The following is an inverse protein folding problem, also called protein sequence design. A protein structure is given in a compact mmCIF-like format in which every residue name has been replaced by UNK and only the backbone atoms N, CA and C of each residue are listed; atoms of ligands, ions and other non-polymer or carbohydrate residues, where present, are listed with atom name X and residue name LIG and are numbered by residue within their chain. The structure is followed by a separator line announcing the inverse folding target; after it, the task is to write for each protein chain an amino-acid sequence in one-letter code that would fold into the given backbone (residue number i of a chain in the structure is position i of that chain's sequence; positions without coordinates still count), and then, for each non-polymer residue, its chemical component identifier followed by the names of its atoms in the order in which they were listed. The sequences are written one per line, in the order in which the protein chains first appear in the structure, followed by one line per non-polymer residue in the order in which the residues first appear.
data_IF_540379303551
#
_entry.id   IF_540379303551
#
_cell.length_a   1.000
_cell.length_b   1.000
_cell.length_c   1.000
_cell.angle_alpha   90.00
_cell.angle_beta   90.00
_cell.angle_gamma   90.00
#
_symmetry.space_group_name_H-M   'P 1'
#
loop_
_entity.id
_entity.type
_entity.pdbx_description
1 polymer ?
#
# COMPACT_ATOMS: atom_id res chain seq x y z
N UNK A 1 25.56 -7.55 38.35
CA UNK A 1 24.78 -8.25 37.02
C UNK A 1 23.72 -7.95 36.66
N UNK A 2 23.28 -6.85 36.37
CA UNK A 2 22.21 -6.36 36.25
C UNK A 2 21.54 -7.05 35.01
N UNK A 3 20.36 -7.91 35.44
CA UNK A 3 19.62 -8.48 34.56
C UNK A 3 18.87 -7.59 33.53
N UNK A 4 19.49 -7.48 32.30
CA UNK A 4 18.05 -7.21 31.51
C UNK A 4 16.99 -7.50 31.01
N UNK A 5 15.71 -6.94 31.55
CA UNK A 5 14.55 -7.86 31.50
C UNK A 5 14.63 -7.45 30.20
N UNK A 6 14.00 -8.14 29.05
CA UNK A 6 13.72 -7.82 27.75
C UNK A 6 12.57 -8.02 27.79
N UNK A 7 11.78 -6.80 27.47
CA UNK A 7 10.32 -5.99 27.18
C UNK A 7 9.67 -7.22 26.27
N UNK A 8 8.71 -7.93 26.77
CA UNK A 8 8.12 -8.46 25.30
C UNK A 8 7.89 -8.11 24.06
N UNK A 9 8.29 -8.42 22.87
CA UNK A 9 7.45 -7.97 21.50
C UNK A 9 6.46 -7.13 21.53
N UNK A 10 6.14 -5.89 21.06
CA UNK A 10 4.50 -5.46 20.87
C UNK A 10 4.04 -6.88 19.98
N UNK A 11 2.45 -7.24 20.17
CA UNK A 11 1.84 -7.66 19.14
C UNK A 11 1.28 -6.86 17.97
N UNK A 12 1.54 -7.37 17.09
CA UNK A 12 1.44 -7.01 15.70
C UNK A 12 -0.13 -7.45 15.24
N UNK A 13 -0.72 -6.63 14.67
CA UNK A 13 -1.98 -6.48 14.27
C UNK A 13 -1.99 -5.58 12.51
N UNK A 14 -2.59 -6.63 12.03
CA UNK A 14 -2.48 -5.91 9.98
C UNK A 14 -4.08 -5.39 10.37
N UNK A 15 -4.09 -4.30 9.66
CA UNK A 15 -5.34 -3.42 9.51
C UNK A 15 -6.12 -3.95 8.13
N UNK A 16 -7.32 -4.09 8.13
CA UNK A 16 -8.18 -4.67 7.07
C UNK A 16 -7.69 -3.88 5.78
N UNK A 17 -7.84 -3.84 4.53
CA UNK A 17 -7.68 -3.34 3.19
C UNK A 17 -8.59 -2.10 3.44
N UNK A 18 -9.65 -2.41 3.74
CA UNK A 18 -10.60 -1.19 3.69
C UNK A 18 -9.97 0.09 4.44
N UNK A 19 -9.53 -0.88 5.56
CA UNK A 19 -9.79 0.47 6.84
C UNK A 19 -7.91 1.25 6.43
N UNK A 20 -6.79 0.55 6.22
CA UNK A 20 -6.03 0.66 5.52
C UNK A 20 -5.95 2.25 4.75
N UNK A 21 -6.86 1.40 3.65
CA UNK A 21 -7.22 2.65 2.27
C UNK A 21 -7.72 3.78 3.54
N UNK A 22 -8.77 3.57 3.63
CA UNK A 22 -9.74 4.89 4.54
C UNK A 22 -9.04 5.23 4.87
N UNK A 23 -7.62 5.23 5.86
CA UNK A 23 -6.70 5.62 6.68
C UNK A 23 -5.49 6.36 5.88
N UNK A 24 -4.83 6.08 4.82
CA UNK A 24 -4.35 6.84 3.77
C UNK A 24 -4.85 7.78 3.25
N UNK A 25 -6.27 7.57 2.89
CA UNK A 25 -6.94 8.36 2.18
C UNK A 25 -6.91 9.69 2.57
N UNK A 26 -7.77 9.76 3.84
CA UNK A 26 -7.47 10.83 4.81
C UNK A 26 -6.47 11.82 5.15
N UNK A 27 -4.83 10.65 4.96
CA UNK A 27 -3.84 11.46 4.59
C UNK A 27 -3.49 12.31 3.43
N UNK A 28 -4.11 12.03 2.20
CA UNK A 28 -4.40 12.53 0.85
C UNK A 28 -3.14 11.52 0.36
N UNK A 29 -3.09 10.61 0.77
CA UNK A 29 -1.94 9.35 -0.11
C UNK A 29 -3.06 8.70 -1.35
N UNK A 30 -2.11 8.79 -2.44
CA UNK A 30 -3.60 8.58 -3.60
C UNK A 30 -3.56 6.96 -3.95
N UNK A 31 -4.55 6.57 -3.78
CA UNK A 31 -4.71 5.15 -3.88
C UNK A 31 -5.36 4.57 -5.49
N UNK A 32 -5.20 4.03 -6.02
CA UNK A 32 -6.19 3.53 -7.20
C UNK A 32 -7.85 3.93 -6.81
N UNK A 33 -8.34 3.96 -7.37
CA UNK A 33 -10.15 3.76 -7.33
C UNK A 33 -10.69 2.61 -6.75
N UNK A 34 -11.32 2.47 -5.98
CA UNK A 34 -11.72 0.99 -5.59
C UNK A 34 -13.42 1.13 -5.40
N UNK A 35 -14.00 -0.35 -5.67
CA UNK A 35 -15.38 -0.69 -5.42
C UNK A 35 -15.47 -1.73 -4.56
N UNK A 36 -15.86 -1.91 -3.76
CA UNK A 36 -16.64 -2.93 -2.85
C UNK A 36 -17.82 -3.82 -3.57
N UNK A 37 -17.65 -5.15 -3.47
CA UNK A 37 -18.61 -5.74 -4.31
C UNK A 37 -18.92 -7.00 -3.41
N UNK A 38 -20.32 -7.38 -2.88
CA UNK A 38 -20.74 -8.60 -2.28
C UNK A 38 -21.39 -9.49 -3.09
N UNK A 39 -21.14 -9.61 -4.31
CA UNK A 39 -21.77 -10.51 -5.76
C UNK A 39 -21.18 -10.31 -6.89
N UNK A 40 -21.19 -11.15 -7.77
CA UNK A 40 -20.61 -11.49 -8.75
C UNK A 40 -21.23 -10.31 -9.84
N UNK A 41 -22.28 -9.99 -9.62
CA UNK A 41 -23.08 -8.74 -10.29
C UNK A 41 -22.87 -7.57 -9.78
N UNK A 42 -22.19 -7.45 -8.74
CA UNK A 42 -22.18 -5.74 -8.10
C UNK A 42 -20.98 -5.70 -8.80
N UNK A 43 -19.88 -6.80 -8.49
CA UNK A 43 -18.41 -7.06 -9.44
C UNK A 43 -18.28 -6.56 -10.54
N UNK A 44 -19.28 -7.28 -11.46
CA UNK A 44 -19.55 -6.44 -12.93
C UNK A 44 -19.64 -5.22 -13.38
N UNK A 45 -21.03 -4.63 -12.65
CA UNK A 45 -21.28 -3.72 -11.98
C UNK A 45 -20.29 -2.38 -12.06
N UNK A 46 -19.64 -2.48 -11.04
CA UNK A 46 -18.49 -1.82 -10.59
C UNK A 46 -17.47 -1.81 -11.45
N UNK A 47 -17.08 -2.84 -12.34
CA UNK A 47 -16.04 -3.07 -13.77
C UNK A 47 -16.21 -2.62 -15.05
N UNK A 48 -17.63 -2.45 -15.70
CA UNK A 48 -18.32 -1.55 -16.32
C UNK A 48 -17.97 0.13 -16.14
N UNK A 49 -18.23 0.48 -14.84
CA UNK A 49 -18.16 1.91 -14.61
C UNK A 49 -16.77 2.45 -14.58
N UNK A 50 -16.27 1.71 -14.19
CA UNK A 50 -14.40 1.66 -14.12
C UNK A 50 -13.46 1.32 -15.77
N UNK A 51 -14.12 0.89 -16.31
CA UNK A 51 -13.95 0.48 -17.66
C UNK A 51 -12.91 -0.98 -17.58
N UNK A 52 -12.54 -1.66 -18.56
CA UNK A 52 -11.76 -2.97 -18.33
C UNK A 52 -9.98 -2.23 -19.24
N UNK A 53 -9.06 -3.45 -18.34
CA UNK A 53 -8.83 -4.10 -17.73
C UNK A 53 -9.14 -3.71 -16.32
N UNK A 54 -9.93 -4.74 -15.13
CA UNK A 54 -10.13 -4.50 -13.80
C UNK A 54 -8.95 -5.77 -13.30
N UNK A 55 -9.09 -5.20 -11.77
CA UNK A 55 -8.38 -6.50 -11.01
C UNK A 55 -9.45 -6.69 -9.95
N UNK A 56 -9.97 -7.93 -9.48
CA UNK A 56 -10.51 -8.10 -8.61
C UNK A 56 -9.43 -8.35 -6.98
N UNK A 57 -9.76 -7.85 -6.15
CA UNK A 57 -9.06 -8.33 -4.11
C UNK A 57 -10.02 -8.79 -3.82
N UNK A 58 -10.35 -10.22 -3.21
CA UNK A 58 -10.72 -10.82 -2.05
C UNK A 58 -10.14 -10.10 -0.42
N UNK A 59 -11.07 -9.44 -0.12
CA UNK A 59 -10.70 -8.86 1.38
C UNK A 59 -11.63 -9.44 2.41
N UNK A 60 -10.65 -9.58 3.51
CA UNK A 60 -10.96 -10.43 4.74
C UNK A 60 -9.70 -10.20 5.78
N UNK A 61 -10.33 -10.51 7.14
CA UNK A 61 -9.36 -10.57 8.60
C UNK A 61 -8.05 -11.21 8.48
N UNK A 62 -8.65 -12.52 7.68
CA UNK A 62 -7.37 -13.71 7.59
C UNK A 62 -6.74 -13.88 6.04
N UNK A 63 -6.53 -12.88 5.14
CA UNK A 63 -6.37 -12.76 3.96
C UNK A 63 -5.34 -11.19 3.31
N UNK A 64 -4.21 -11.10 4.97
CA UNK A 64 -3.51 -10.45 4.29
C UNK A 64 -2.37 -10.45 3.00
N UNK A 65 -2.47 -11.43 3.17
CA UNK A 65 -1.07 -12.05 1.54
C UNK A 65 -1.82 -12.48 0.62
N UNK A 66 -2.79 -11.73 0.30
CA UNK A 66 -3.69 -11.56 -0.89
C UNK A 66 -3.37 -12.33 -2.12
N UNK A 67 -2.04 -12.71 -2.06
CA UNK A 67 -1.55 -13.15 -3.66
C UNK A 67 -1.26 -14.37 -3.54
N UNK A 68 -0.59 -14.95 -2.13
CA UNK A 68 -0.35 -15.94 -2.03
C UNK A 68 -1.83 -16.67 -1.52
N UNK A 69 -2.55 -16.41 -1.13
CA UNK A 69 -3.75 -16.81 -0.35
C UNK A 69 -4.92 -16.92 -2.06
N UNK A 70 -4.19 -16.93 -2.92
CA UNK A 70 -4.55 -16.41 -4.73
C UNK A 70 -5.99 -15.76 -4.92
N UNK A 71 -6.43 -14.83 -3.65
CA UNK A 71 -7.68 -14.26 -4.01
C UNK A 71 -7.07 -13.05 -4.52
N UNK A 72 -6.38 -12.71 -5.31
CA UNK A 72 -6.05 -11.44 -6.64
C UNK A 72 -6.32 -12.59 -8.04
N UNK A 73 -7.07 -11.38 -8.58
CA UNK A 73 -7.35 -11.93 -10.17
C UNK A 73 -7.32 -10.57 -11.03
N UNK A 74 -6.19 -10.34 -11.47
CA UNK A 74 -5.87 -9.11 -12.53
C UNK A 74 -6.05 -9.73 -14.07
N UNK A 75 -5.95 -8.34 -15.11
CA UNK A 75 -6.35 -7.90 -16.24
C UNK A 75 -7.48 -8.42 -16.78
N UNK A 76 -8.40 -8.76 -15.97
CA UNK A 76 -10.42 -9.20 -16.14
C UNK A 76 -10.65 -7.99 -17.21
N UNK A 77 -10.66 -8.19 -18.43
CA UNK A 77 -11.49 -7.59 -19.88
C UNK A 77 -12.64 -7.58 -20.21
N UNK A 78 -13.52 -8.24 -19.50
CA UNK A 78 -14.99 -8.21 -19.50
C UNK A 78 -15.70 -8.60 -18.91
N UNK A 79 -16.98 -8.58 -18.28
CA UNK A 79 -17.92 -9.04 -17.56
C UNK A 79 -17.50 -10.39 -16.71
N UNK A 80 -18.07 -11.50 -17.76
CA UNK A 80 -17.71 -12.33 -17.57
C UNK A 80 -16.79 -13.20 -17.11
N UNK A 81 -15.61 -12.46 -17.59
CA UNK A 81 -14.13 -13.01 -16.91
C UNK A 81 -14.39 -12.25 -15.46
N UNK A 82 -15.23 -11.26 -15.22
CA UNK A 82 -14.96 -10.60 -13.56
C UNK A 82 -16.02 -11.54 -12.68
N UNK A 83 -17.17 -12.31 -13.46
CA UNK A 83 -18.30 -12.89 -12.49
C UNK A 83 -17.25 -14.49 -12.55
N UNK A 84 -16.59 -14.73 -13.33
CA UNK A 84 -15.50 -16.08 -12.89
C UNK A 84 -14.90 -15.50 -12.04
N UNK A 85 -13.92 -14.62 -11.97
CA UNK A 85 -12.70 -14.57 -11.03
C UNK A 85 -13.60 -14.14 -9.87
N UNK A 86 -15.11 -13.35 -9.89
CA UNK A 86 -15.33 -13.25 -8.18
C UNK A 86 -16.09 -15.06 -7.99
N UNK A 87 -16.49 -15.76 -8.39
CA UNK A 87 -16.83 -16.99 -8.00
C UNK A 87 -15.40 -17.95 -7.27
N UNK A 88 -14.21 -17.48 -7.97
CA UNK A 88 -12.98 -18.48 -7.60
C UNK A 88 -12.43 -18.05 -6.16
N UNK A 89 -12.71 -16.49 -5.98
CA UNK A 89 -12.49 -16.01 -5.24
C UNK A 89 -13.12 -15.98 -4.17
N UNK A 90 -14.63 -16.21 -3.95
CA UNK A 90 -15.15 -16.74 -2.96
C UNK A 90 -14.98 -18.24 -2.65
N UNK A 91 -15.02 -19.05 -3.86
CA UNK A 91 -14.82 -20.58 -3.19
C UNK A 91 -13.28 -20.94 -2.75
N UNK A 92 -12.27 -19.65 -2.54
CA UNK A 92 -11.11 -20.03 -2.42
C UNK A 92 -10.85 -19.46 -0.81
N UNK A 93 -11.62 -17.92 -1.05
CA UNK A 93 -11.47 -17.30 0.43
C UNK A 93 -12.95 -17.92 1.41
N UNK A 94 -13.78 -18.86 0.77
CA UNK A 94 -14.78 -19.24 1.44
C UNK A 94 -15.06 -18.38 3.09
N UNK A 95 -15.73 -18.81 3.87
CA UNK A 95 -16.07 -17.89 5.41
C UNK A 95 -15.43 -16.99 5.44
N UNK A 96 -13.94 -16.60 5.07
CA UNK A 96 -13.10 -15.40 5.34
C UNK A 96 -13.03 -14.22 4.49
N UNK A 97 -13.83 -14.30 3.22
CA UNK A 97 -14.71 -13.50 2.30
C UNK A 97 -15.56 -12.73 3.11
N UNK A 98 -14.93 -11.26 2.93
CA UNK A 98 -16.03 -10.36 3.86
C UNK A 98 -16.48 -9.50 2.22
N UNK A 99 -15.51 -9.19 1.45
CA UNK A 99 -16.02 -8.64 0.20
C UNK A 99 -15.50 -8.85 -1.03
N UNK A 100 -15.13 -7.96 -1.91
CA UNK A 100 -14.20 -8.27 -3.22
C UNK A 100 -13.84 -7.20 -3.65
N UNK A 101 -12.61 -5.99 -3.69
CA UNK A 101 -12.37 -5.03 -4.48
C UNK A 101 -12.18 -4.79 -5.83
N UNK A 102 -12.99 -4.23 -6.28
CA UNK A 102 -12.82 -4.02 -8.00
C UNK A 102 -11.92 -2.64 -7.80
N UNK A 103 -10.76 -2.96 -8.94
CA UNK A 103 -10.13 -1.68 -9.43
C UNK A 103 -9.86 -1.62 -10.69
N UNK A 104 -9.51 -0.44 -11.52
CA UNK A 104 -8.71 -0.35 -12.69
C UNK A 104 -7.45 -0.82 -12.36
N UNK A 105 -7.10 -1.80 -13.66
CA UNK A 105 -5.28 -2.15 -13.84
C UNK A 105 -4.74 -0.84 -13.86
N UNK A 106 -4.41 -0.40 -13.28
CA UNK A 106 -2.63 0.38 -13.66
C UNK A 106 -1.97 -0.39 -14.12
N UNK A 107 -1.42 0.00 -15.60
CA UNK A 107 -0.24 -0.89 -15.87
C UNK A 107 1.37 0.61 -16.12
N UNK A 108 1.77 0.02 -15.22
CA UNK A 108 3.36 1.41 -15.52
C UNK A 108 4.49 0.09 -15.47
N UNK A 109 5.51 0.24 -16.52
CA UNK A 109 6.86 -0.22 -16.41
C UNK A 109 7.89 0.78 -15.04
N UNK A 110 7.11 1.32 -14.62
CA UNK A 110 7.80 2.17 -13.71
C UNK A 110 7.28 2.41 -12.35
N UNK A 111 7.52 1.31 -11.36
CA UNK A 111 7.07 1.12 -10.09
C UNK A 111 8.02 1.62 -8.95
N UNK A 112 7.46 1.94 -7.98
CA UNK A 112 8.45 2.80 -6.91
C UNK A 112 7.71 2.21 -5.72
N UNK A 113 8.50 1.65 -4.53
CA UNK A 113 8.18 1.79 -3.01
C UNK A 113 7.94 2.79 -2.16
N UNK A 114 7.28 2.99 -1.45
CA UNK A 114 7.03 4.04 -0.34
C UNK A 114 6.41 3.60 0.84
N UNK A 115 6.90 3.53 2.38
CA UNK A 115 6.88 3.27 3.35
C UNK A 115 7.17 3.94 4.56
N UNK A 116 6.79 3.48 5.87
CA UNK A 116 7.06 4.09 6.96
C UNK A 116 6.98 2.60 7.78
N UNK A 117 8.63 2.62 8.75
CA UNK A 117 8.39 2.09 9.77
C UNK A 117 9.14 3.19 11.32
N UNK A 118 9.14 2.11 12.14
CA UNK A 118 9.56 2.83 13.28
C UNK A 118 10.86 2.27 13.72
N UNK A 119 11.74 2.96 13.84
CA UNK A 119 13.07 2.75 14.06
C UNK A 119 13.48 2.82 16.09
N UNK A 120 13.80 1.90 16.63
CA UNK A 120 13.76 2.19 18.00
C UNK A 120 14.74 2.92 18.64
N UNK A 121 15.46 3.76 17.68
CA UNK A 121 16.54 5.09 18.53
C UNK A 121 15.96 6.22 17.84
N UNK A 122 15.69 6.04 16.59
CA UNK A 122 14.99 7.58 15.50
C UNK A 122 13.66 7.66 15.54
N UNK A 123 12.79 6.43 16.01
CA UNK A 123 11.42 6.55 15.59
C UNK A 123 10.66 6.61 14.24
N UNK A 124 9.75 7.22 13.95
CA UNK A 124 9.03 6.61 12.84
C UNK A 124 10.27 7.46 11.34
N UNK A 125 10.60 6.24 10.56
CA UNK A 125 11.40 6.65 9.49
C UNK A 125 10.46 6.10 8.21
N UNK A 126 10.63 7.35 7.14
CA UNK A 126 10.28 7.47 5.96
C UNK A 126 11.08 6.76 4.87
N UNK A 127 10.58 5.62 4.40
CA UNK A 127 11.37 4.63 2.95
C UNK A 127 10.46 5.53 1.88
N UNK A 128 11.56 5.44 0.94
CA UNK A 128 11.56 5.52 -0.33
C UNK A 128 12.00 4.86 -1.41
N UNK A 129 11.83 4.02 -2.56
CA UNK A 129 12.71 3.25 -3.22
C UNK A 129 11.98 2.71 -4.75
N UNK A 130 13.08 2.57 -5.33
CA UNK A 130 12.65 1.25 -6.50
C UNK A 130 11.61 0.24 -6.04
N UNK A 131 10.83 0.48 -7.10
CA UNK A 131 9.37 -0.86 -6.86
C UNK A 131 9.76 -1.93 -7.83
N UNK A 132 9.18 -3.17 -8.12
CA UNK A 132 8.88 -4.31 -8.85
C UNK A 132 9.68 -5.52 -7.90
N UNK A 133 10.17 -6.06 -9.33
CA UNK A 133 10.81 -7.94 -9.26
C UNK A 133 12.70 -6.87 -9.00
N UNK A 134 12.99 -6.01 -8.96
CA UNK A 134 14.37 -5.46 -8.42
C UNK A 134 14.38 -5.02 -7.14
N UNK A 135 13.52 -4.95 -6.13
CA UNK A 135 13.24 -3.94 -5.21
C UNK A 135 14.51 -4.88 -4.07
N UNK A 136 14.39 -6.32 -3.95
CA UNK A 136 15.42 -6.93 -3.15
C UNK A 136 16.51 -6.94 -3.55
N UNK A 137 16.64 -7.46 -4.49
CA UNK A 137 17.92 -7.14 -5.37
C UNK A 137 19.24 -6.08 -5.75
N UNK A 138 18.22 -5.31 -5.66
CA UNK A 138 18.89 -3.92 -5.96
C UNK A 138 19.36 -3.29 -4.26
N UNK A 139 18.07 -3.33 -3.76
CA UNK A 139 18.27 -2.19 -2.47
C UNK A 139 17.94 -1.25 -2.54
N UNK A 140 17.50 -0.16 -3.67
CA UNK A 140 18.17 1.15 -4.22
C UNK A 140 16.86 1.62 -3.35
N UNK A 141 16.89 1.85 -2.06
CA UNK A 141 16.19 2.98 -0.94
C UNK A 141 16.86 3.60 -0.41
N UNK A 142 16.35 5.30 -0.45
CA UNK A 142 16.68 5.80 0.84
C UNK A 142 15.71 6.54 1.58
N UNK A 143 16.07 6.78 3.02
CA UNK A 143 15.52 7.19 4.36
C UNK A 143 15.59 8.13 4.80
N UNK A 144 14.56 8.85 5.20
CA UNK A 144 14.24 9.99 6.46
C UNK A 144 13.87 10.00 7.52
N UNK A 145 14.25 9.92 8.56
CA UNK A 145 13.68 10.22 9.97
C UNK A 145 12.28 11.27 9.81
N UNK A 146 11.43 10.99 10.23
CA UNK A 146 10.11 11.82 10.30
C UNK A 146 10.12 13.20 11.73
N UNK A 147 9.26 14.66 11.56
CA UNK A 147 8.70 14.73 9.93
C UNK A 147 9.19 15.20 9.29
N UNK A 148 9.08 14.93 7.57
CA UNK A 148 9.64 15.35 6.35
C UNK A 148 9.33 16.66 6.00
N UNK A 149 10.02 17.75 5.59
CA UNK A 149 9.67 18.90 4.79
C UNK A 149 9.97 18.70 3.54
N UNK A 150 9.32 19.41 2.53
CA UNK A 150 9.35 19.27 1.01
C UNK A 150 10.55 19.09 0.63
N UNK A 151 11.77 19.53 1.33
CA UNK A 151 13.34 19.47 0.69
C UNK A 151 13.86 17.89 0.95
N UNK A 152 13.34 17.61 2.44
CA UNK A 152 13.92 15.92 2.66
C UNK A 152 13.14 15.02 1.61
N UNK A 153 11.75 15.25 1.36
CA UNK A 153 11.01 14.52 0.23
C UNK A 153 11.99 14.27 -0.81
N UNK A 154 12.01 15.09 -1.57
CA UNK A 154 12.17 15.72 -2.81
C UNK A 154 13.99 15.37 -2.78
N UNK A 155 14.71 15.90 -2.02
CA UNK A 155 16.08 14.70 -1.96
C UNK A 155 16.04 13.46 -1.54
N UNK A 156 14.94 12.75 -1.18
CA UNK A 156 15.19 11.51 -0.91
C UNK A 156 14.88 10.78 -2.51
N UNK A 157 13.89 11.44 -3.73
CA UNK A 157 13.67 11.17 -4.70
C UNK A 157 14.77 11.24 -5.66
N UNK A 158 16.14 11.68 -5.60
CA UNK A 158 16.90 12.06 -6.03
C UNK A 158 18.23 11.27 -5.61
N UNK A 159 18.43 10.34 -4.51
CA UNK A 159 19.05 9.61 -3.94
C UNK A 159 18.59 7.86 -4.15
N UNK A 160 17.82 8.21 -4.59
CA UNK A 160 17.80 6.30 -5.21
C UNK A 160 18.74 6.67 -6.88
N UNK A 161 19.53 5.48 -6.89
CA UNK A 161 20.12 5.36 -8.07
C UNK A 161 19.59 5.51 -9.37
N UNK A 162 18.12 5.01 -9.24
CA UNK A 162 17.23 4.89 -10.52
C UNK A 162 16.37 6.19 -10.60
N UNK A 163 16.90 7.15 -9.64
CA UNK A 163 16.64 8.28 -10.26
C UNK A 163 15.71 9.13 -11.56
N UNK A 164 16.86 8.55 -12.32
CA UNK A 164 16.44 8.74 -14.38
C UNK A 164 15.18 8.04 -14.07
N UNK A 165 14.22 6.99 -13.73
CA UNK A 165 13.29 6.77 -14.28
C UNK A 165 12.26 7.76 -13.55
N UNK A 166 12.84 8.66 -12.79
CA UNK A 166 11.44 9.94 -12.26
C UNK A 166 11.35 10.60 -13.45
N UNK A 167 12.71 10.80 -14.59
CA UNK A 167 12.42 11.86 -15.26
C UNK A 167 11.88 11.14 -16.63
N UNK A 168 12.05 12.08 -17.79
CA UNK A 168 11.11 11.49 -19.50
C UNK A 168 12.25 10.76 -19.41
N UNK A 169 11.40 9.13 -20.17
CA UNK A 169 11.97 8.14 -20.65
C UNK A 169 11.18 7.51 -21.91
N UNK A 170 12.08 7.13 -22.75
CA UNK A 170 11.22 6.16 -23.63
C UNK A 170 9.83 6.99 -24.06
N UNK A 171 9.80 7.92 -24.16
CA UNK A 171 8.71 9.16 -24.55
C UNK A 171 7.72 8.75 -23.27
N UNK A 172 7.86 8.30 -22.11
CA UNK A 172 6.68 8.22 -21.24
C UNK A 172 7.32 9.98 -20.59
N UNK A 173 6.25 10.82 -19.85
CA UNK A 173 6.60 11.91 -19.31
C UNK A 173 7.47 11.75 -18.05
N UNK A 174 7.97 12.70 -17.43
CA UNK A 174 8.24 12.91 -15.97
C UNK A 174 7.49 12.52 -15.05
N UNK A 175 7.88 11.74 -14.23
CA UNK A 175 6.92 11.71 -13.01
C UNK A 175 7.01 13.43 -11.93
N UNK A 176 5.71 13.18 -11.61
CA UNK A 176 5.29 14.27 -10.75
C UNK A 176 5.72 13.92 -9.72
N UNK A 177 7.23 14.51 -9.42
CA UNK A 177 7.94 14.58 -7.76
C UNK A 177 6.93 15.46 -6.90
N UNK A 178 6.14 16.52 -7.42
CA UNK A 178 5.73 16.96 -6.16
C UNK A 178 4.77 16.13 -5.54
N UNK A 179 3.87 15.22 -6.33
CA UNK A 179 2.74 14.43 -5.85
C UNK A 179 3.69 13.15 -5.06
N UNK A 180 4.70 12.97 -5.49
CA UNK A 180 5.38 11.47 -4.97
C UNK A 180 6.04 12.04 -3.60
N UNK A 181 6.59 13.69 -3.49
CA UNK A 181 7.34 14.37 -2.30
C UNK A 181 5.98 14.35 -1.36
N UNK A 182 4.61 14.64 -1.50
CA UNK A 182 3.87 14.77 -1.15
C UNK A 182 3.40 13.67 -0.01
N UNK A 183 2.92 12.51 -1.08
CA UNK A 183 3.14 10.96 -0.44
C UNK A 183 4.22 10.60 0.77
N UNK A 184 5.53 10.87 0.81
CA UNK A 184 6.38 11.17 1.62
C UNK A 184 6.34 11.60 2.90
N UNK A 185 6.13 13.18 2.54
CA UNK A 185 5.68 13.57 3.34
C UNK A 185 4.24 13.46 4.72
N UNK A 186 3.05 12.99 3.59
CA UNK A 186 2.22 12.21 4.33
C UNK A 186 2.60 10.59 5.16
N UNK A 187 3.07 10.05 4.94
CA UNK A 187 3.79 9.26 5.39
C UNK A 187 4.45 9.08 6.78
N UNK A 188 5.28 10.62 6.79
CA UNK A 188 5.98 11.13 7.73
C UNK A 188 5.04 11.60 8.74
N UNK A 189 4.13 12.08 8.39
CA UNK A 189 3.17 13.03 9.41
C UNK A 189 2.29 11.82 9.73
N UNK A 190 1.81 10.90 9.20
CA UNK A 190 0.80 9.63 9.69
C UNK A 190 2.05 9.46 10.62
N UNK A 191 3.27 8.47 10.67
CA UNK A 191 3.81 8.15 11.75
C UNK A 191 4.08 8.99 13.01
N UNK A 192 4.36 10.29 13.11
CA UNK A 192 3.74 11.30 13.79
C UNK A 192 2.96 11.59 14.68
N UNK A 193 1.41 11.55 13.87
CA UNK A 193 0.24 11.60 14.58
C UNK A 193 -0.33 10.13 15.01
N UNK A 194 0.00 8.71 14.68
CA UNK A 194 -0.55 7.68 14.71
C UNK A 194 0.67 6.45 15.31
N UNK A 195 0.84 6.70 16.49
CA UNK A 195 2.13 6.11 17.38
C UNK A 195 2.01 4.54 17.40
N UNK A 196 1.01 4.19 17.18
CA UNK A 196 0.09 2.92 17.41
C UNK A 196 0.23 2.10 15.83
N UNK A 197 0.80 3.36 14.37
CA UNK A 197 1.26 2.82 13.57
C UNK A 197 2.94 2.23 13.51
N UNK A 198 3.14 0.92 13.55
CA UNK A 198 4.30 -0.08 13.49
C UNK A 198 4.27 0.39 12.05
N UNK A 199 4.12 0.39 10.61
CA UNK A 199 4.11 0.04 9.69
C UNK A 199 3.48 0.85 8.81
N UNK A 200 3.72 1.16 7.64
CA UNK A 200 2.86 1.22 6.09
C UNK A 200 3.94 1.09 5.10
N UNK A 201 3.67 0.00 4.08
CA UNK A 201 4.12 -0.15 2.82
C UNK A 201 3.20 0.15 1.62
N UNK A 202 3.38 1.10 0.95
CA UNK A 202 2.99 1.32 -0.23
C UNK A 202 3.58 0.59 -1.38
N UNK A 203 3.40 -0.49 -1.71
CA UNK A 203 4.09 -1.20 -2.99
C UNK A 203 3.10 -2.31 -3.42
N UNK A 204 2.96 -1.88 -5.01
CA UNK A 204 3.72 -0.96 -5.38
C UNK A 204 3.17 0.85 -5.71
N UNK A 205 3.84 1.82 -5.42
CA UNK A 205 3.31 2.81 -6.59
C UNK A 205 3.63 2.56 -7.72
N UNK A 206 2.50 3.28 -8.76
CA UNK A 206 2.93 3.20 -9.79
C UNK A 206 2.84 4.28 -11.05
N UNK A 207 3.26 4.85 -11.57
CA UNK A 207 2.88 5.75 -12.46
C UNK A 207 1.79 5.85 -13.91
N UNK A 208 0.36 6.49 -13.14
CA UNK A 208 0.01 7.09 -14.41
C UNK A 208 0.05 8.00 -15.23
N UNK A 209 0.16 7.77 -16.52
CA UNK A 209 0.99 8.96 -17.12
C UNK A 209 2.24 10.00 -15.76
N UNK A 210 2.03 10.71 -15.76
CA UNK A 210 3.01 11.13 -14.26
C UNK A 210 2.60 11.51 -12.99
N UNK A 211 1.89 10.75 -12.84
CA UNK A 211 1.00 10.82 -11.41
C UNK A 211 1.36 9.69 -11.00
N UNK A 212 2.00 9.63 -9.53
CA UNK A 212 1.57 8.70 -8.84
C UNK A 212 0.89 8.01 -8.12
N UNK A 213 0.39 6.65 -8.05
CA UNK A 213 -0.79 6.36 -7.42
C UNK A 213 -0.64 4.59 -6.79
N UNK A 214 -0.75 4.33 -5.66
CA UNK A 214 -0.46 3.31 -4.69
C UNK A 214 -1.50 2.32 -5.16
N UNK A 215 -1.41 1.51 -5.76
CA UNK A 215 -2.29 0.26 -6.07
C UNK A 215 -2.78 -1.17 -4.78
N UNK A 216 -1.68 -0.93 -3.89
CA UNK A 216 -1.31 -2.03 -2.94
C UNK A 216 -1.21 -0.73 -1.65
N UNK A 217 -1.39 -1.56 -0.75
CA UNK A 217 -1.35 -1.16 0.78
C UNK A 217 -1.53 -1.68 1.80
N UNK A 218 -0.40 -2.04 3.00
CA UNK A 218 -0.47 -2.30 3.86
C UNK A 218 -0.26 -1.46 5.14
N UNK A 219 -0.94 -1.99 6.15
CA UNK A 219 -0.57 -1.07 7.21
C UNK A 219 -0.70 -1.94 8.35
N UNK A 220 0.78 -2.09 9.66
CA UNK A 220 0.49 -2.77 10.92
C UNK A 220 0.36 -1.98 11.74
N UNK A 221 -0.19 -2.25 12.75
CA UNK A 221 -0.32 -1.69 14.34
C UNK A 221 0.51 -2.47 15.42
N UNK A 222 0.62 -1.96 15.64
CA UNK A 222 1.19 -2.24 17.78
C UNK A 222 0.15 -2.10 18.45
N UNK A 223 -0.04 -3.16 18.84
CA UNK A 223 -1.34 -3.79 20.05
C UNK A 223 -0.52 -2.94 21.29
N UNK A 224 -0.89 -1.55 21.74
CA UNK A 224 -0.60 -0.91 22.87
C UNK A 224 -1.46 -2.31 24.12
N UNK A 225 -1.37 -2.83 24.59
CA UNK A 225 -1.77 -3.90 25.78
C UNK A 225 -3.09 -2.27 27.02
N UNK A 226 -4.01 -2.14 26.29
CA UNK A 226 -5.36 -1.07 26.84
C UNK A 226 -4.96 -2.08 28.52
N UNK A 227 -4.86 -1.13 29.57
CA UNK A 227 -4.62 -1.55 30.62
C UNK A 227 -6.24 -1.82 30.82
N UNK A 228 -6.26 -3.21 31.56
CA UNK A 228 -7.59 -2.97 32.04
C UNK A 228 -7.58 -2.35 33.26
N UNK A 229 -9.50 -1.92 32.92
CA UNK A 229 -9.63 -0.70 33.72
C UNK A 229 -9.99 -1.32 35.06
N UNK A 230 -8.95 -1.01 36.32
CA UNK A 230 -9.14 -1.53 37.45
C UNK A 230 -10.78 -0.86 37.86
N UNK A 231 -11.58 -1.81 38.34
CA UNK A 231 -12.31 -1.78 38.67
C UNK A 231 -12.63 -1.46 40.37
#
# INVERSE_FOLDING_TARGET
MTSTTQAPLPRRRVLSELDSRKLLENYGIPLVPARSASSAAEAAAAARQFGFPVVLKGVGEKLAHKTEAGVVRLDLRSEAEVEAAYAEIAARAGDRLQTVLVQPMVRSEREFVAGLTRDAQFGPCVMFGLGGIFTEALKDVAFRVAPLEERDALEMLSDIRARRLLDEVRGKPAADRAALAGILRALGRLGIERPEVAEVDLNPILLDGPKPVAVDALIVLDETETPARAH
#
